data_IF_608791169734
#
_entry.id   IF_608791169734
#
_cell.length_a   1.000
_cell.length_b   1.000
_cell.length_c   1.000
_cell.angle_alpha   90.00
_cell.angle_beta   90.00
_cell.angle_gamma   90.00
#
_symmetry.space_group_name_H-M   'P 1'
#
loop_
_entity.id
_entity.type
_entity.pdbx_description
1 polymer ?
#
# COMPACT_ATOMS: atom_id res chain seq x y z
N UNK A 1 -3.20 -6.79 -21.94
CA UNK A 1 -2.26 -6.49 -20.89
C UNK A 1 -1.46 -6.79 -19.73
N UNK A 2 0.35 -6.08 -19.93
CA UNK A 2 0.92 -6.36 -19.01
C UNK A 2 0.59 -5.79 -17.92
N UNK A 3 0.56 -5.63 -16.59
CA UNK A 3 0.73 -5.23 -15.27
C UNK A 3 2.24 -5.77 -14.99
N UNK A 4 3.07 -4.46 -14.90
CA UNK A 4 4.46 -5.12 -13.67
C UNK A 4 4.22 -4.46 -12.75
N UNK A 5 5.13 -4.82 -11.35
CA UNK A 5 5.51 -3.71 -10.08
C UNK A 5 6.71 -3.73 -10.08
N UNK A 6 6.93 -3.09 -9.29
CA UNK A 6 8.61 -2.68 -8.92
C UNK A 6 9.61 -4.07 -8.80
N UNK A 7 8.86 -4.78 -8.44
CA UNK A 7 9.63 -6.46 -8.19
C UNK A 7 9.94 -7.49 -10.08
N UNK A 8 9.13 -6.42 -10.99
CA UNK A 8 9.16 -6.94 -11.81
C UNK A 8 7.63 -7.65 -12.75
N UNK A 9 7.72 -8.58 -13.53
CA UNK A 9 6.28 -8.36 -14.09
C UNK A 9 5.11 -9.40 -13.34
N UNK A 10 4.10 -8.31 -12.62
CA UNK A 10 3.06 -9.18 -11.55
C UNK A 10 1.65 -9.95 -12.47
N UNK A 11 1.40 -9.62 -13.40
CA UNK A 11 0.82 -10.39 -14.07
C UNK A 11 -0.08 -10.02 -15.24
N UNK A 12 -0.13 -11.17 -16.35
CA UNK A 12 -0.73 -10.83 -17.51
C UNK A 12 -1.95 -11.03 -17.80
N UNK A 13 -3.05 -9.56 -18.10
CA UNK A 13 -4.43 -10.14 -18.30
C UNK A 13 -4.76 -9.51 -19.80
N UNK A 14 -5.98 -10.84 -19.96
CA UNK A 14 -6.41 -10.64 -21.50
C UNK A 14 -7.97 -9.52 -21.04
N UNK A 15 -7.15 -8.29 -21.52
CA UNK A 15 -7.83 -7.11 -21.30
C UNK A 15 -7.70 -6.16 -22.24
N UNK A 16 -8.90 -5.77 -22.77
CA UNK A 16 -9.45 -4.96 -23.76
C UNK A 16 -8.77 -3.53 -23.97
N UNK A 17 -8.45 -2.85 -25.13
CA UNK A 17 -8.48 -1.45 -25.48
C UNK A 17 -9.38 -0.97 -24.46
N UNK A 18 -10.78 -1.07 -24.79
CA UNK A 18 -11.63 -0.58 -24.29
C UNK A 18 -12.04 -0.38 -22.58
N UNK A 19 -11.34 -0.91 -21.98
CA UNK A 19 -10.86 -1.43 -20.53
C UNK A 19 -10.98 0.18 -19.95
N UNK A 20 -11.60 0.23 -18.53
CA UNK A 20 -10.88 0.99 -17.84
C UNK A 20 -9.56 0.81 -16.76
N UNK A 21 -9.44 1.69 -16.20
CA UNK A 21 -8.32 1.21 -15.37
C UNK A 21 -8.91 0.90 -13.84
N UNK A 22 -10.02 1.14 -13.52
CA UNK A 22 -10.90 0.61 -12.53
C UNK A 22 -11.15 -0.71 -12.65
N UNK A 23 -11.35 -1.26 -13.92
CA UNK A 23 -11.77 -2.96 -14.32
C UNK A 23 -10.62 -3.27 -14.19
N UNK A 24 -9.07 -3.09 -14.53
CA UNK A 24 -8.03 -3.56 -14.42
C UNK A 24 -7.24 -4.03 -13.05
N UNK A 25 -7.70 -2.55 -12.11
CA UNK A 25 -7.59 -2.68 -10.74
C UNK A 25 -8.38 -4.11 -9.98
N UNK A 26 -9.55 -3.92 -10.44
CA UNK A 26 -10.30 -4.85 -9.79
C UNK A 26 -10.04 -6.42 -10.19
N UNK A 27 -9.56 -6.38 -11.28
CA UNK A 27 -9.14 -7.52 -11.61
C UNK A 27 -7.64 -8.07 -11.22
N UNK A 28 -6.59 -7.06 -11.07
CA UNK A 28 -5.58 -7.26 -10.43
C UNK A 28 -5.54 -7.55 -8.90
N UNK A 29 -7.04 -7.13 -8.29
CA UNK A 29 -7.27 -6.96 -6.75
C UNK A 29 -7.86 -8.66 -6.54
N UNK A 30 -8.87 -9.25 -7.58
CA UNK A 30 -9.13 -10.77 -7.32
C UNK A 30 -7.90 -11.55 -7.24
N UNK A 31 -6.55 -11.46 -8.57
CA UNK A 31 -5.53 -11.83 -8.70
C UNK A 31 -4.83 -12.31 -7.60
N UNK A 32 -4.57 -11.06 -6.98
CA UNK A 32 -3.33 -10.95 -6.12
C UNK A 32 -3.45 -10.91 -4.97
N UNK A 33 -5.32 -10.91 -4.07
CA UNK A 33 -5.84 -10.75 -2.81
C UNK A 33 -5.47 -8.66 -2.28
N UNK A 34 -5.18 -8.00 -3.35
CA UNK A 34 -4.78 -6.78 -3.00
C UNK A 34 -5.98 -5.72 -3.25
N UNK A 35 -6.58 -4.98 -2.25
CA UNK A 35 -7.90 -4.25 -2.51
C UNK A 35 -7.54 -3.12 -3.84
N UNK A 36 -8.38 -2.50 -4.20
CA UNK A 36 -8.21 -1.74 -5.11
C UNK A 36 -7.78 -0.22 -4.95
N UNK A 37 -8.20 0.22 -3.57
CA UNK A 37 -7.83 0.87 -2.93
C UNK A 37 -5.97 1.32 -2.68
N UNK A 38 -5.32 -0.14 -2.40
CA UNK A 38 -3.91 0.16 -2.48
C UNK A 38 -3.03 0.03 -3.80
N UNK A 39 -3.93 0.02 -5.28
CA UNK A 39 -3.89 0.27 -6.31
C UNK A 39 -3.44 1.37 -6.97
N UNK A 40 -2.05 1.72 -7.42
CA UNK A 40 -1.84 2.88 -8.47
C UNK A 40 -1.17 2.37 -9.18
N UNK A 41 -2.27 2.43 -10.50
CA UNK A 41 -2.04 1.95 -11.85
C UNK A 41 -0.99 3.01 -12.66
N UNK A 42 0.03 2.90 -13.57
CA UNK A 42 0.46 3.86 -14.14
C UNK A 42 0.55 3.14 -15.65
N UNK A 43 0.58 4.14 -16.88
CA UNK A 43 0.74 3.78 -18.07
C UNK A 43 1.89 4.60 -18.47
N UNK A 44 3.21 3.99 -18.50
CA UNK A 44 4.37 5.22 -18.49
C UNK A 44 4.98 5.87 -17.52
N UNK A 45 4.96 7.13 -17.69
CA UNK A 45 4.56 7.92 -16.23
C UNK A 45 3.44 8.80 -16.20
N UNK A 46 2.56 8.11 -16.84
CA UNK A 46 1.07 8.50 -15.94
C UNK A 46 0.46 7.96 -15.57
N UNK A 47 0.06 8.60 -13.90
CA UNK A 47 -0.80 7.80 -13.13
C UNK A 47 -2.31 7.53 -13.73
N UNK A 48 -2.89 6.52 -14.01
CA UNK A 48 -4.60 6.47 -13.97
C UNK A 48 -5.48 6.32 -13.23
N UNK A 49 -6.48 7.40 -13.07
CA UNK A 49 -7.22 7.39 -12.65
C UNK A 49 -8.51 6.18 -12.89
N UNK A 50 -9.45 5.82 -12.15
CA UNK A 50 -10.33 4.56 -12.33
C UNK A 50 -11.14 4.88 -13.68
N UNK A 51 -11.63 6.00 -13.72
CA UNK A 51 -12.39 6.09 -15.23
C UNK A 51 -11.42 6.63 -16.65
N UNK A 52 -10.15 6.36 -16.57
CA UNK A 52 -9.34 6.56 -17.41
C UNK A 52 -9.36 4.98 -18.53
N UNK A 53 -9.20 5.12 -19.57
CA UNK A 53 -9.40 3.80 -20.80
C UNK A 53 -8.38 3.86 -21.32
N UNK A 54 -7.92 2.27 -21.51
CA UNK A 54 -6.90 2.45 -22.11
C UNK A 54 -6.14 2.60 -23.42
N UNK A 55 -7.69 2.65 -24.22
CA UNK A 55 -7.06 3.15 -25.34
C UNK A 55 -6.93 4.86 -25.12
N UNK A 56 -6.79 5.77 -24.53
CA UNK A 56 -6.54 6.28 -24.61
C UNK A 56 -5.17 6.68 -23.85
N UNK A 57 -4.91 6.19 -23.25
CA UNK A 57 -3.65 6.19 -22.24
C UNK A 57 -2.11 5.28 -22.68
N UNK A 58 -2.48 4.54 -23.70
CA UNK A 58 -1.63 3.21 -24.60
C UNK A 58 -1.22 4.27 -26.04
N UNK A 59 0.19 3.83 -26.22
CA UNK A 59 0.49 4.21 -28.28
C UNK A 59 -0.49 3.25 -28.89
N UNK A 60 -0.91 3.80 -30.09
CA UNK A 60 -2.24 2.84 -30.92
C UNK A 60 -0.98 1.76 -31.63
N UNK A 61 -0.02 1.95 -31.59
CA UNK A 61 0.89 0.90 -32.07
C UNK A 61 2.08 0.16 -31.20
N UNK A 62 1.53 -0.15 -30.19
CA UNK A 62 1.75 -1.11 -29.16
C UNK A 62 0.69 -1.82 -28.94
N UNK A 63 0.88 -3.92 -29.30
CA UNK A 63 -0.56 -4.36 -29.06
C UNK A 63 -0.42 -5.04 -27.83
N UNK A 64 0.45 -4.17 -26.90
CA UNK A 64 0.12 -4.98 -25.77
C UNK A 64 0.60 -3.72 -24.79
N UNK A 65 -0.99 -2.96 -23.80
CA UNK A 65 -0.48 -2.41 -22.81
C UNK A 65 0.29 -2.74 -21.83
N UNK A 66 1.64 -1.93 -21.35
CA UNK A 66 2.33 -1.82 -20.03
C UNK A 66 1.86 -1.09 -19.14
N UNK A 67 1.41 -1.73 -18.20
CA UNK A 67 1.17 -0.81 -16.45
C UNK A 67 2.35 -0.92 -15.66
N UNK A 68 2.42 0.11 -15.13
CA UNK A 68 3.17 -0.53 -13.60
C UNK A 68 2.24 -0.01 -12.34
N UNK A 69 2.11 -0.96 -11.71
CA UNK A 69 1.46 -1.11 -10.53
C UNK A 69 2.23 -1.25 -9.47
N UNK A 70 2.26 0.50 -8.72
CA UNK A 70 2.66 0.50 -7.80
C UNK A 70 1.67 -0.03 -6.40
N UNK A 71 2.02 -0.81 -5.10
CA UNK A 71 1.38 -0.69 -3.88
C UNK A 71 1.72 0.28 -3.26
N UNK A 72 0.80 0.93 -2.95
CA UNK A 72 0.72 2.32 -1.87
C UNK A 72 -0.41 1.16 -0.76
N UNK A 73 0.07 1.23 0.29
CA UNK A 73 -0.62 0.70 1.40
C UNK A 73 -1.52 2.04 1.90
N UNK A 74 -2.42 2.37 1.67
CA UNK A 74 -3.70 3.50 2.31
C UNK A 74 -3.09 3.43 4.02
N UNK A 75 -3.49 2.43 4.45
CA UNK A 75 -3.67 1.67 5.60
C UNK A 75 -2.35 2.26 6.88
N UNK A 76 -1.30 1.53 6.13
CA UNK A 76 -0.23 1.47 6.83
C UNK A 76 0.28 3.69 6.43
N UNK A 77 -0.14 3.80 5.26
CA UNK A 77 0.13 5.85 5.31
C UNK A 77 -1.04 6.24 6.28
N UNK A 78 -1.98 6.16 6.39
CA UNK A 78 -2.92 6.71 7.51
C UNK A 78 -2.32 6.55 8.83
N UNK A 79 -2.36 4.90 8.91
CA UNK A 79 -2.00 4.92 10.39
C UNK A 79 -0.64 5.65 10.83
N UNK A 80 0.63 5.39 9.98
CA UNK A 80 1.84 6.35 10.33
C UNK A 80 1.96 7.81 10.37
N UNK A 81 0.60 8.35 9.91
CA UNK A 81 0.14 9.43 9.65
C UNK A 81 -0.32 9.74 11.30
N UNK A 82 -1.48 9.14 11.37
CA UNK A 82 -1.65 9.07 12.98
C UNK A 82 -1.11 9.21 13.88
N UNK A 83 -0.25 7.78 14.49
CA UNK A 83 1.41 7.77 15.29
C UNK A 83 2.09 8.52 15.61
N UNK A 84 2.78 9.49 13.87
CA UNK A 84 3.51 10.13 13.86
C UNK A 84 2.64 11.72 14.63
N UNK A 85 1.38 12.14 14.88
CA UNK A 85 1.15 13.19 15.19
C UNK A 85 0.86 13.07 16.77
N UNK A 86 0.48 11.87 16.77
CA UNK A 86 0.08 10.93 18.26
C UNK A 86 0.27 9.34 18.42
N UNK A 87 1.65 9.28 18.93
CA UNK A 87 1.27 7.95 19.48
C UNK A 87 0.70 7.29 20.22
N UNK A 88 -0.11 7.75 20.97
CA UNK A 88 -1.21 7.16 21.94
C UNK A 88 -2.01 6.96 20.59
N UNK A 89 -2.24 7.00 19.16
CA UNK A 89 -3.29 6.75 18.29
C UNK A 89 -2.92 5.27 17.66
N UNK A 90 -2.39 4.86 17.92
CA UNK A 90 -1.94 3.43 18.00
C UNK A 90 -2.77 2.42 18.60
N UNK A 91 -3.74 2.77 19.65
CA UNK A 91 -4.96 2.49 19.91
C UNK A 91 -5.85 2.18 19.26
N UNK A 92 -6.20 3.15 18.26
CA UNK A 92 -7.20 2.98 17.52
C UNK A 92 -7.13 2.05 15.71
N UNK A 93 -5.43 2.41 15.33
CA UNK A 93 -4.82 1.53 14.18
C UNK A 93 -5.33 0.08 14.41
N UNK A 94 -5.71 -0.65 13.20
CA UNK A 94 -6.09 -2.08 12.74
C UNK A 94 -5.17 -2.56 13.34
N UNK A 95 -5.47 -3.69 14.27
CA UNK A 95 -4.64 -4.77 15.26
C UNK A 95 -3.62 -5.58 13.83
N UNK A 96 -3.68 -5.28 12.68
CA UNK A 96 -2.80 -6.40 11.48
C UNK A 96 -1.59 -5.10 11.56
N UNK A 97 -1.71 -3.87 11.90
CA UNK A 97 -1.17 -3.04 11.64
C UNK A 97 -0.29 -2.66 13.59
N UNK A 98 -1.03 -3.15 13.77
CA UNK A 98 0.04 -2.94 15.66
C UNK A 98 0.80 -4.08 15.63
N UNK A 99 1.33 -4.95 14.18
CA UNK A 99 1.99 -6.01 14.58
C UNK A 99 3.28 -5.08 13.52
N UNK A 100 2.82 -3.99 12.91
CA UNK A 100 3.79 -3.44 11.93
C UNK A 100 4.98 -2.56 12.86
N UNK A 101 6.30 -3.44 12.69
CA UNK A 101 7.97 -2.82 13.31
C UNK A 101 7.47 -1.03 13.27
N UNK A 102 7.39 -0.59 12.17
CA UNK A 102 7.80 0.67 11.61
C UNK A 102 6.59 1.74 12.12
N UNK A 103 5.31 1.51 12.15
CA UNK A 103 4.27 1.54 12.96
C UNK A 103 4.67 1.72 14.24
N UNK A 104 4.38 0.62 14.59
CA UNK A 104 4.87 0.93 16.49
C UNK A 104 6.34 1.51 16.69
N UNK A 105 7.50 1.12 16.05
CA UNK A 105 8.20 2.34 16.33
C UNK A 105 8.13 3.40 16.05
N UNK A 106 7.74 4.38 15.23
CA UNK A 106 7.39 5.13 15.45
C UNK A 106 6.12 5.87 16.37
N UNK A 107 5.36 5.36 16.72
CA UNK A 107 3.88 5.49 17.81
C UNK A 107 4.89 5.72 18.92
N UNK A 108 6.06 4.72 19.53
CA UNK A 108 6.73 4.88 20.65
C UNK A 108 7.56 5.61 21.09
N UNK A 109 8.41 6.29 19.13
CA UNK A 109 9.29 7.37 19.55
C UNK A 109 8.81 8.56 19.99
N UNK A 110 7.19 8.90 19.86
CA UNK A 110 6.36 9.95 19.91
C UNK A 110 5.81 9.55 21.37
N UNK A 111 5.58 8.35 21.83
CA UNK A 111 4.91 8.52 23.05
C UNK A 111 5.37 7.19 24.07
N UNK A 112 6.87 6.55 24.71
CA UNK A 112 6.86 5.35 25.22
C UNK A 112 5.39 4.67 25.59
N UNK A 113 4.07 5.21 26.23
CA UNK A 113 3.26 4.49 26.59
C UNK A 113 2.22 3.61 25.35
N UNK A 114 2.64 4.39 24.07
CA UNK A 114 1.82 3.10 23.33
C UNK A 114 2.25 2.04 22.88
N UNK A 115 3.51 1.40 23.55
CA UNK A 115 3.86 0.26 23.62
C UNK A 115 2.50 -1.17 23.80
N UNK A 116 2.22 0.10 24.85
CA UNK A 116 0.72 -1.21 25.47
C UNK A 116 0.01 -1.15 24.17
N UNK A 117 -0.14 -0.72 23.48
CA UNK A 117 -1.14 -1.46 22.37
C UNK A 117 -0.50 -1.95 21.07
N UNK A 118 1.28 -1.91 21.33
CA UNK A 118 2.40 -2.86 19.90
C UNK A 118 1.44 -4.21 19.83
N UNK A 119 1.25 -4.93 19.01
CA UNK A 119 1.35 -6.59 19.03
C UNK A 119 2.15 -7.04 19.69
N UNK A 120 1.51 -8.60 20.39
CA UNK A 120 2.05 -9.19 21.52
C UNK A 120 4.06 -9.01 21.15
N UNK A 121 3.98 -9.55 19.71
CA UNK A 121 5.50 -10.03 19.37
C UNK A 121 6.53 -8.75 19.56
N UNK A 122 6.04 -7.79 19.23
CA UNK A 122 6.69 -6.69 19.21
C UNK A 122 6.49 -5.44 20.63
N UNK A 123 6.14 -5.95 21.48
CA UNK A 123 5.74 -5.49 23.00
C UNK A 123 7.36 -6.64 23.52
N UNK A 124 7.27 -7.59 23.38
CA UNK A 124 9.06 -8.16 23.57
C UNK A 124 9.66 -7.74 22.81
N UNK A 125 10.08 -7.18 22.00
CA UNK A 125 10.91 -7.05 21.32
C UNK A 125 11.89 -5.73 21.67
N UNK A 126 13.12 -6.33 21.79
CA UNK A 126 14.02 -5.33 23.18
C UNK A 126 14.14 -4.06 21.99
N UNK A 127 14.65 -4.09 21.05
CA UNK A 127 14.77 -2.47 19.84
C UNK A 127 13.42 -2.05 20.60
N UNK A 128 12.69 -2.54 19.92
CA UNK A 128 10.82 -1.28 20.52
C UNK A 128 10.68 -0.85 21.64
N UNK A 129 10.88 -1.34 22.82
CA UNK A 129 11.29 -1.57 23.98
C UNK A 129 12.16 -0.64 24.58
N UNK A 130 13.47 -0.74 24.06
CA UNK A 130 14.37 0.58 24.01
C UNK A 130 13.86 1.97 23.38
N UNK A 131 13.63 2.14 22.82
CA UNK A 131 12.87 2.75 21.69
C UNK A 131 12.05 3.61 22.71
N UNK A 132 11.10 2.67 23.43
CA UNK A 132 10.20 3.29 24.40
C UNK A 132 10.07 4.15 25.61
N UNK A 133 11.54 3.59 26.13
CA UNK A 133 12.66 4.00 27.22
C UNK A 133 13.24 4.96 27.17
N UNK A 134 13.90 5.48 25.70
CA UNK A 134 14.45 6.73 25.37
C UNK A 134 14.05 7.88 25.57
N UNK A 135 13.14 8.05 26.48
CA UNK A 135 12.53 9.41 26.41
C UNK A 135 13.26 10.15 27.90
#
# INVERSE_FOLDING_TARGET
VRVAGLGGLLCTLDADRSWTARRIKAKVAALKQMPVSQQRLFAGALELADEDVLACVTPPDSPSAELSLVRTDPEWQQAMEMVSRAGMQLAVVEPLLRADRDIVLAAVTQSGRALEYAGSELRADRGVVLAAVQD
#
